data_IF_446154673488
#
_entry.id   IF_446154673488
#
_cell.length_a   1.000
_cell.length_b   1.000
_cell.length_c   1.000
_cell.angle_alpha   90.00
_cell.angle_beta   90.00
_cell.angle_gamma   90.00
#
_symmetry.space_group_name_H-M   'P 1'
#
loop_
_entity.id
_entity.type
_entity.pdbx_description
1 polymer ?
#
# COMPACT_ATOMS: atom_id res chain seq x y z
N UNK A 1 11.36 -58.88 -17.17
CA UNK A 1 12.72 -59.79 -17.96
C UNK A 1 13.50 -58.11 -18.20
N UNK A 2 14.67 -58.33 -17.36
CA UNK A 2 16.11 -58.06 -18.45
C UNK A 2 16.04 -56.39 -19.22
N UNK A 3 17.05 -55.55 -18.87
CA UNK A 3 18.55 -55.48 -17.63
C UNK A 3 19.21 -54.39 -17.78
N UNK A 4 19.75 -53.47 -17.22
CA UNK A 4 20.97 -52.73 -16.91
C UNK A 4 21.82 -53.00 -18.14
N UNK A 5 22.44 -51.48 -18.12
CA UNK A 5 24.17 -51.39 -18.70
C UNK A 5 24.52 -50.01 -18.56
N UNK A 6 25.32 -49.49 -17.43
CA UNK A 6 26.44 -48.42 -17.67
C UNK A 6 27.43 -49.19 -18.43
N UNK A 7 28.19 -47.71 -18.50
CA UNK A 7 29.33 -47.87 -19.12
C UNK A 7 30.50 -46.78 -18.84
N UNK A 8 31.78 -46.61 -18.16
CA UNK A 8 32.91 -45.77 -17.97
C UNK A 8 33.84 -45.79 -19.01
N UNK A 9 34.13 -44.66 -19.27
CA UNK A 9 35.46 -44.48 -19.46
C UNK A 9 36.55 -43.33 -19.55
N UNK A 10 37.26 -43.07 -18.35
CA UNK A 10 37.99 -42.36 -18.41
C UNK A 10 39.76 -42.37 -19.03
N UNK A 11 40.53 -41.02 -19.78
CA UNK A 11 41.98 -41.95 -20.03
C UNK A 11 42.40 -39.96 -20.29
N UNK A 12 43.35 -39.23 -20.15
CA UNK A 12 44.73 -39.16 -19.20
C UNK A 12 45.45 -38.91 -20.49
N UNK A 13 46.22 -38.07 -20.78
CA UNK A 13 47.45 -36.78 -20.01
C UNK A 13 48.43 -37.22 -21.41
N UNK A 14 49.12 -36.13 -22.03
CA UNK A 14 50.21 -35.31 -21.00
C UNK A 14 50.95 -34.63 -22.01
N UNK A 15 50.87 -33.43 -22.07
CA UNK A 15 52.38 -33.04 -21.24
C UNK A 15 53.55 -32.08 -22.64
N UNK A 16 54.28 -30.98 -22.43
CA UNK A 16 55.73 -30.81 -22.74
C UNK A 16 55.69 -29.27 -23.32
N UNK A 17 55.70 -28.26 -22.70
CA UNK A 17 56.93 -27.72 -22.11
C UNK A 17 57.63 -26.57 -22.46
N UNK A 18 57.61 -25.24 -22.32
CA UNK A 18 58.58 -24.43 -21.40
C UNK A 18 58.25 -23.01 -21.01
N UNK A 19 58.22 -22.36 -20.20
CA UNK A 19 59.29 -21.99 -19.24
C UNK A 19 59.55 -20.56 -19.60
N UNK A 20 60.27 -19.38 -18.39
CA UNK A 20 60.43 -18.99 -17.72
C UNK A 20 60.24 -17.83 -16.81
N UNK A 21 59.63 -17.57 -15.57
CA UNK A 21 59.85 -16.20 -14.73
C UNK A 21 61.56 -16.08 -14.77
N UNK A 22 61.73 -14.60 -13.51
CA UNK A 22 61.15 -14.27 -12.10
C UNK A 22 61.63 -12.73 -11.87
N UNK A 23 60.70 -12.14 -11.20
CA UNK A 23 60.66 -12.25 -9.98
C UNK A 23 61.44 -10.63 -9.28
N UNK A 24 60.53 -9.69 -8.20
CA UNK A 24 60.46 -9.20 -7.14
C UNK A 24 61.70 -7.66 -7.27
N UNK A 25 61.44 -7.03 -6.55
CA UNK A 25 62.41 -5.75 -6.08
C UNK A 25 61.34 -4.27 -5.18
N UNK A 26 62.10 -3.96 -3.81
CA UNK A 26 61.04 -3.12 -3.56
C UNK A 26 61.82 -1.61 -3.46
N UNK A 27 60.95 -0.53 -2.66
CA UNK A 27 61.00 1.31 -2.74
C UNK A 27 62.83 1.77 -2.60
N UNK A 28 63.44 2.83 -2.67
CA UNK A 28 62.99 4.22 -1.96
C UNK A 28 62.31 5.46 -1.73
N UNK A 29 61.99 6.16 -0.92
CA UNK A 29 61.68 7.61 -0.74
C UNK A 29 63.21 8.74 -0.21
N UNK A 30 63.48 9.41 -1.00
CA UNK A 30 63.30 10.74 0.09
C UNK A 30 63.12 12.32 -0.64
N UNK A 31 62.22 12.84 -0.11
CA UNK A 31 62.56 14.53 0.30
C UNK A 31 62.45 15.47 -0.45
N UNK A 32 61.54 16.50 -0.26
CA UNK A 32 61.44 18.17 -0.56
C UNK A 32 62.36 18.75 -0.61
N UNK A 33 62.04 20.42 -1.10
CA UNK A 33 61.08 21.40 -0.52
C UNK A 33 60.91 22.70 -1.37
N UNK A 34 60.07 23.17 -1.02
CA UNK A 34 59.58 24.73 -1.31
C UNK A 34 60.33 25.56 -1.28
N UNK A 35 60.22 26.59 -2.10
CA UNK A 35 59.58 28.09 -1.49
C UNK A 35 58.63 29.28 -2.30
N UNK A 36 58.21 29.89 -1.36
CA UNK A 36 57.64 30.62 -1.55
C UNK A 36 57.89 31.91 -2.83
N UNK A 37 56.89 32.71 -3.15
CA UNK A 37 56.85 34.16 -2.91
C UNK A 37 55.09 34.84 -3.55
N UNK A 38 55.08 35.66 -2.70
CA UNK A 38 53.73 36.51 -3.27
C UNK A 38 54.00 37.64 -3.64
N UNK A 39 52.87 38.74 -5.05
CA UNK A 39 53.08 39.31 -4.52
C UNK A 39 51.59 40.57 -5.48
N UNK A 40 51.05 40.82 -4.96
CA UNK A 40 50.32 41.95 -5.12
C UNK A 40 49.12 42.49 -6.31
N UNK A 41 47.64 42.64 -6.28
CA UNK A 41 47.57 44.08 -5.33
C UNK A 41 46.16 44.33 -5.88
N UNK A 42 45.55 45.45 -4.77
CA UNK A 42 44.61 46.10 -4.39
C UNK A 42 42.66 46.15 -4.30
N UNK A 43 42.52 46.09 -3.42
CA UNK A 43 40.92 46.49 -2.36
C UNK A 43 40.09 47.83 -3.60
N UNK A 44 39.03 48.55 -2.96
CA UNK A 44 37.86 47.54 -2.19
C UNK A 44 36.41 47.95 -2.60
N UNK A 45 35.07 47.61 -1.81
CA UNK A 45 34.14 48.36 -1.23
C UNK A 45 33.28 46.95 -0.89
N UNK A 46 32.96 47.40 0.67
CA UNK A 46 31.71 46.52 0.99
C UNK A 46 30.47 47.17 1.08
N UNK A 47 29.01 47.03 1.47
CA UNK A 47 28.14 47.52 2.82
C UNK A 47 27.69 46.13 3.36
N UNK A 48 27.26 46.29 4.44
CA UNK A 48 27.28 45.40 5.86
C UNK A 48 25.95 44.57 5.96
N UNK A 49 25.64 43.64 7.31
CA UNK A 49 24.93 42.44 7.38
C UNK A 49 23.68 42.25 8.45
N UNK A 50 22.83 41.39 7.84
CA UNK A 50 21.96 40.91 9.31
C UNK A 50 21.18 41.96 9.33
N UNK A 51 19.75 41.17 10.01
CA UNK A 51 19.00 39.80 10.50
C UNK A 51 18.17 39.49 11.30
N UNK A 52 17.48 38.17 11.06
CA UNK A 52 16.83 37.15 12.10
C UNK A 52 14.75 37.59 11.65
N UNK A 53 14.66 36.75 11.65
CA UNK A 53 12.98 36.25 12.07
C UNK A 53 12.12 35.53 11.65
N UNK A 54 11.73 34.50 12.90
CA UNK A 54 10.88 33.25 12.72
C UNK A 54 9.11 33.93 12.45
N UNK A 55 8.50 33.02 12.44
CA UNK A 55 7.05 32.87 11.26
C UNK A 55 6.14 33.50 11.75
N UNK A 56 5.01 33.29 11.14
CA UNK A 56 3.51 33.75 11.25
C UNK A 56 2.86 32.19 11.09
N UNK A 57 1.99 31.79 11.88
CA UNK A 57 1.08 32.58 13.16
C UNK A 57 -0.31 31.83 13.11
N UNK A 58 -0.59 31.44 14.17
CA UNK A 58 -2.23 30.69 14.06
C UNK A 58 -3.27 31.82 14.66
N UNK A 59 -4.08 31.59 13.97
CA UNK A 59 -5.22 32.44 14.58
C UNK A 59 -6.68 31.05 15.00
N UNK A 60 -6.79 31.50 16.36
CA UNK A 60 -8.28 30.59 16.82
C UNK A 60 -9.55 31.55 16.56
N UNK A 61 -10.68 30.79 16.71
CA UNK A 61 -11.67 32.44 16.65
C UNK A 61 -12.61 32.08 18.29
N UNK A 62 -12.21 33.04 18.88
CA UNK A 62 -13.22 33.26 20.08
C UNK A 62 -14.53 33.37 19.92
N UNK A 63 -15.62 32.98 20.76
CA UNK A 63 -17.37 33.41 20.48
C UNK A 63 -17.06 34.48 21.74
N UNK A 64 -18.26 35.33 21.85
CA UNK A 64 -19.58 35.29 22.42
C UNK A 64 -20.97 35.71 21.70
N UNK A 65 -21.75 36.12 22.65
CA UNK A 65 -22.89 35.37 23.57
C UNK A 65 -24.55 35.48 22.83
N UNK A 66 -25.25 35.15 23.27
CA UNK A 66 -27.17 34.72 23.89
C UNK A 66 -27.61 35.15 23.10
N UNK A 67 -29.49 34.49 22.95
CA UNK A 67 -30.21 34.37 23.34
C UNK A 67 -31.00 33.50 23.22
N UNK A 68 -32.16 32.81 23.89
CA UNK A 68 -33.46 32.65 24.28
C UNK A 68 -34.16 31.76 23.37
N UNK A 69 -34.65 30.57 23.56
CA UNK A 69 -36.32 30.79 22.77
C UNK A 69 -36.62 28.77 22.77
N UNK A 70 -37.32 28.26 24.08
CA UNK A 70 -37.59 27.23 24.06
C UNK A 70 -39.13 26.86 23.97
N UNK A 71 -40.13 26.46 23.61
CA UNK A 71 -40.71 25.69 24.17
C UNK A 71 -41.03 24.32 23.86
N UNK A 72 -41.63 23.31 24.50
CA UNK A 72 -41.53 21.58 24.63
C UNK A 72 -43.20 20.79 24.12
N UNK A 73 -43.31 19.66 24.13
CA UNK A 73 -43.49 18.88 23.33
C UNK A 73 -45.09 17.81 23.41
N UNK A 74 -45.04 17.41 22.53
CA UNK A 74 -46.16 15.89 23.20
C UNK A 74 -45.26 14.45 22.58
N UNK A 75 -45.15 13.80 23.42
CA UNK A 75 -46.28 12.24 23.91
C UNK A 75 -46.76 11.85 22.96
N UNK A 76 -46.55 10.22 22.78
CA UNK A 76 -46.53 9.11 23.39
C UNK A 76 -46.87 7.92 22.97
N UNK A 77 -46.26 6.62 22.69
CA UNK A 77 -46.98 5.45 22.28
C UNK A 77 -45.70 4.43 21.92
N UNK A 78 -45.04 3.43 22.36
CA UNK A 78 -45.96 2.68 23.26
C UNK A 78 -46.37 1.32 22.45
N UNK A 79 -45.65 0.25 22.16
CA UNK A 79 -46.65 -1.10 22.06
C UNK A 79 -45.06 -2.16 22.45
N UNK A 80 -45.69 -3.12 23.09
CA UNK A 80 -45.05 -4.39 23.72
C UNK A 80 -44.80 -5.33 22.50
N UNK A 81 -43.90 -6.41 23.21
CA UNK A 81 -43.24 -7.73 22.29
C UNK A 81 -44.06 -8.57 23.65
N UNK A 82 -44.64 -9.72 22.93
CA UNK A 82 -45.04 -10.52 23.89
C UNK A 82 -44.10 -11.82 23.17
N UNK A 83 -44.11 -13.21 24.30
CA UNK A 83 -43.05 -13.95 24.67
C UNK A 83 -42.91 -14.75 23.50
N UNK A 84 -41.43 -15.40 23.30
CA UNK A 84 -40.82 -16.36 22.50
C UNK A 84 -41.26 -17.96 22.95
N UNK A 85 -41.05 -18.89 22.10
CA UNK A 85 -40.87 -20.43 22.60
C UNK A 85 -40.73 -21.19 21.08
N UNK A 86 -39.79 -22.00 20.86
CA UNK A 86 -38.81 -22.39 20.88
C UNK A 86 -38.96 -23.32 18.99
N UNK A 87 -37.53 -22.97 18.44
CA UNK A 87 -37.24 -24.26 17.42
C UNK A 87 -37.20 -23.85 16.11
N UNK A 88 -35.62 -23.63 15.35
CA UNK A 88 -35.13 -24.63 14.66
C UNK A 88 -34.21 -24.09 14.19
N UNK A 89 -32.75 -24.21 14.33
CA UNK A 89 -31.21 -23.09 13.79
C UNK A 89 -30.76 -23.36 12.55
N UNK A 90 -32.18 -23.36 11.26
CA UNK A 90 -31.46 -23.47 10.31
C UNK A 90 -31.90 -22.49 9.57
N UNK A 91 -32.97 -21.32 9.75
CA UNK A 91 -32.91 -20.21 8.94
C UNK A 91 -32.65 -18.65 9.26
N UNK A 92 -31.74 -18.43 9.11
CA UNK A 92 -31.28 -16.74 9.75
C UNK A 92 -30.52 -15.96 9.16
N UNK A 93 -30.91 -15.19 8.22
CA UNK A 93 -30.17 -13.76 7.75
C UNK A 93 -31.28 -12.93 6.33
N UNK A 94 -32.79 -13.20 6.76
CA UNK A 94 -33.34 -11.78 6.08
C UNK A 94 -34.47 -10.89 7.08
N UNK A 95 -33.77 -9.92 7.19
CA UNK A 95 -34.71 -8.51 7.69
C UNK A 95 -35.72 -8.50 7.06
N UNK A 96 -37.25 -8.62 7.01
CA UNK A 96 -38.41 -8.25 6.24
C UNK A 96 -38.99 -6.87 6.80
N UNK A 97 -38.02 -6.09 7.37
CA UNK A 97 -38.16 -4.49 7.58
C UNK A 97 -36.83 -3.52 6.70
N UNK A 98 -36.15 -3.84 6.08
CA UNK A 98 -35.07 -2.38 5.28
C UNK A 98 -35.39 -2.29 4.27
N UNK A 99 -35.62 -1.13 4.05
CA UNK A 99 -36.43 -0.40 2.78
C UNK A 99 -35.10 -0.91 1.88
N UNK A 100 -35.99 -1.30 0.86
CA UNK A 100 -35.64 -1.76 -0.36
C UNK A 100 -34.34 -0.70 -1.25
N UNK A 101 -33.05 -0.58 -1.15
CA UNK A 101 -31.93 -0.11 -1.62
C UNK A 101 -32.64 -0.12 -2.97
N UNK A 102 -32.66 0.65 -4.02
CA UNK A 102 -33.09 0.67 -5.25
C UNK A 102 -31.78 -0.46 -6.09
N UNK A 103 -32.59 -1.45 -6.61
CA UNK A 103 -31.59 -2.98 -7.45
C UNK A 103 -31.29 -2.14 -8.44
N UNK A 104 -29.80 -1.52 -8.23
CA UNK A 104 -28.70 -1.42 -9.33
C UNK A 104 -28.48 -2.73 -10.02
N UNK A 105 -29.47 -2.23 -11.93
CA UNK A 105 -29.34 -3.22 -12.73
C UNK A 105 -27.33 -4.06 -12.89
N UNK A 106 -26.26 -3.56 -12.13
CA UNK A 106 -25.55 -3.55 -12.09
C UNK A 106 -24.59 -4.30 -11.03
N UNK A 107 -25.59 -4.29 -10.19
CA UNK A 107 -24.66 -4.89 -8.64
C UNK A 107 -24.27 -6.36 -9.00
N UNK A 108 -23.18 -6.73 -7.84
CA UNK A 108 -22.79 -8.17 -7.50
C UNK A 108 -24.14 -9.15 -8.25
N UNK A 109 -24.54 -9.92 -8.82
CA UNK A 109 -25.27 -10.74 -9.41
C UNK A 109 -26.21 -10.01 -10.59
N UNK A 110 -25.82 -8.97 -11.10
CA UNK A 110 -26.28 -8.95 -12.12
C UNK A 110 -25.45 -9.40 -13.51
N UNK A 111 -26.13 -9.33 -15.04
CA UNK A 111 -25.62 -9.78 -16.20
C UNK A 111 -24.04 -9.68 -16.07
N UNK A 112 -23.48 -10.61 -15.79
CA UNK A 112 -22.06 -10.40 -16.07
C UNK A 112 -21.21 -10.21 -14.59
N UNK A 113 -21.51 -10.13 -14.09
CA UNK A 113 -20.57 -10.36 -11.79
C UNK A 113 -21.25 -11.25 -11.87
N UNK A 114 -20.23 -12.03 -11.27
CA UNK A 114 -20.08 -13.38 -10.28
C UNK A 114 -21.33 -12.80 -8.92
N UNK A 115 -21.95 -13.94 -9.17
CA UNK A 115 -23.21 -13.34 -7.52
C UNK A 115 -22.42 -13.77 -6.65
N UNK A 116 -21.11 -14.60 -6.17
CA UNK A 116 -20.99 -15.29 -4.95
C UNK A 116 -19.80 -14.39 -4.60
N UNK A 117 -19.38 -13.36 -4.57
CA UNK A 117 -18.42 -12.50 -4.30
C UNK A 117 -18.87 -12.11 -2.45
N UNK A 118 -18.46 -12.64 -1.42
CA UNK A 118 -18.69 -12.07 -0.20
C UNK A 118 -18.73 -10.80 0.15
N UNK A 119 -19.51 -9.75 1.07
CA UNK A 119 -19.31 -8.49 0.93
C UNK A 119 -17.83 -8.29 1.85
N UNK A 120 -17.76 -9.01 2.88
CA UNK A 120 -16.57 -9.20 3.73
C UNK A 120 -15.57 -10.35 3.95
N UNK A 121 -14.26 -10.87 3.14
CA UNK A 121 -13.75 -12.26 3.69
C UNK A 121 -13.72 -11.98 5.20
N UNK A 122 -14.13 -13.12 6.07
CA UNK A 122 -14.09 -13.33 7.48
C UNK A 122 -13.08 -13.87 8.18
N UNK A 123 -12.50 -14.20 9.49
CA UNK A 123 -11.91 -15.29 9.69
C UNK A 123 -10.18 -14.60 10.12
N UNK A 124 -9.10 -15.47 10.06
CA UNK A 124 -8.15 -14.69 10.07
C UNK A 124 -7.71 -14.97 8.69
N UNK A 125 -6.79 -13.91 8.32
CA UNK A 125 -6.21 -14.27 6.77
C UNK A 125 -5.05 -15.04 6.56
N UNK A 126 -4.38 -15.66 7.93
CA UNK A 126 -3.64 -16.67 7.96
C UNK A 126 -4.55 -18.31 7.55
N UNK A 127 -5.75 -18.08 8.10
CA UNK A 127 -6.68 -19.52 7.76
C UNK A 127 -6.22 -20.03 6.19
N UNK A 128 -6.28 -18.78 5.26
CA UNK A 128 -6.24 -18.89 3.45
C UNK A 128 -5.10 -19.05 2.89
N UNK A 129 -3.85 -18.88 3.66
CA UNK A 129 -2.18 -19.22 3.58
C UNK A 129 -1.66 -17.68 3.41
N UNK A 130 -2.25 -16.36 3.87
CA UNK A 130 -1.99 -15.12 4.29
C UNK A 130 -0.34 -15.07 4.54
N UNK A 131 0.69 -14.57 4.29
CA UNK A 131 1.50 -13.94 5.28
C UNK A 131 1.06 -12.52 5.85
N UNK A 132 1.10 -12.86 7.52
CA UNK A 132 0.60 -11.47 8.39
C UNK A 132 2.26 -10.80 8.76
N UNK A 133 2.40 -9.40 8.49
CA UNK A 133 3.14 -8.49 9.29
C UNK A 133 2.87 -7.28 10.13
N UNK A 134 2.81 -7.44 11.59
CA UNK A 134 2.71 -6.82 12.23
C UNK A 134 4.30 -5.65 13.03
N UNK A 135 4.07 -4.23 12.33
CA UNK A 135 5.23 -4.02 13.40
C UNK A 135 5.23 -1.98 12.03
N UNK A 136 6.30 -1.11 12.14
CA UNK A 136 6.46 -0.28 11.28
C UNK A 136 6.94 -0.79 9.81
N UNK A 137 6.26 0.11 9.18
CA UNK A 137 6.69 -0.27 6.93
C UNK A 137 6.87 1.29 6.79
N UNK A 138 7.51 1.36 6.16
CA UNK A 138 7.95 2.85 5.16
C UNK A 138 7.30 2.25 3.70
N UNK A 139 6.71 3.45 2.54
CA UNK A 139 6.44 3.05 1.33
C UNK A 139 7.32 4.21 0.75
N UNK A 140 7.60 4.13 -0.65
CA UNK A 140 8.67 5.50 -1.32
C UNK A 140 8.43 5.10 -2.74
N UNK A 141 8.52 6.56 -3.32
CA UNK A 141 8.12 6.11 -4.77
C UNK A 141 8.74 5.16 -5.70
N UNK A 142 10.54 5.60 -5.69
CA UNK A 142 11.13 4.75 -5.80
C UNK A 142 11.61 3.31 -4.69
N UNK A 143 11.43 1.66 -5.36
CA UNK A 143 11.80 1.26 -4.35
C UNK A 143 13.66 1.50 -4.45
N UNK A 144 14.24 1.41 -3.13
CA UNK A 144 15.64 1.61 -2.76
C UNK A 144 16.16 0.31 -3.35
N UNK A 145 17.24 1.04 -3.86
CA UNK A 145 18.70 0.00 -4.13
C UNK A 145 18.79 -0.96 -2.76
N UNK A 146 19.23 -2.36 -2.96
CA UNK A 146 19.30 -3.46 -2.24
C UNK A 146 20.30 -2.72 -0.88
N UNK A 147 21.21 -2.51 -1.43
CA UNK A 147 22.27 -2.20 -0.63
C UNK A 147 21.72 -0.76 0.97
N UNK A 148 20.91 0.26 -0.26
CA UNK A 148 20.16 0.75 1.00
C UNK A 148 18.88 -0.07 1.99
N UNK A 149 18.50 -0.51 1.81
CA UNK A 149 17.35 -1.92 2.20
C UNK A 149 18.73 -1.90 3.41
N UNK A 150 19.96 -2.52 2.95
CA UNK A 150 20.58 -3.82 3.84
C UNK A 150 20.74 -2.88 4.83
N UNK A 151 21.13 -1.34 4.84
CA UNK A 151 21.90 -0.50 5.98
C UNK A 151 20.59 -0.09 6.41
N UNK A 152 19.53 -0.33 6.22
CA UNK A 152 18.07 0.34 7.05
C UNK A 152 17.97 -0.68 7.67
N UNK A 153 17.90 -2.13 7.71
CA UNK A 153 17.62 -3.13 8.31
C UNK A 153 18.51 -3.25 9.88
N UNK A 154 17.42 -3.44 10.49
CA UNK A 154 18.44 -2.73 12.17
C UNK A 154 18.27 -1.70 12.36
N UNK A 155 19.22 -0.87 12.28
CA UNK A 155 18.87 0.62 12.19
C UNK A 155 17.81 1.57 12.54
N UNK A 156 16.93 0.76 11.17
CA UNK A 156 15.41 1.96 11.39
C UNK A 156 14.32 0.74 12.26
N UNK A 157 13.21 1.28 12.35
CA UNK A 157 11.90 0.55 12.90
C UNK A 157 11.51 -0.13 12.07
N UNK A 158 11.86 -0.08 11.08
CA UNK A 158 11.02 -0.52 9.90
C UNK A 158 11.55 -1.91 9.55
N UNK A 159 10.29 -2.99 9.30
CA UNK A 159 10.37 -4.32 8.88
C UNK A 159 9.90 -4.44 7.94
N UNK A 160 9.17 -3.72 7.05
CA UNK A 160 8.52 -4.19 5.55
C UNK A 160 8.50 -2.70 5.02
N UNK A 161 8.37 -3.05 3.42
CA UNK A 161 8.16 -1.82 2.94
C UNK A 161 7.28 -1.34 1.18
N UNK A 162 6.55 -0.70 1.22
CA UNK A 162 5.91 -0.90 0.25
C UNK A 162 6.04 -0.68 -1.12
N UNK A 163 6.17 -1.03 -2.16
CA UNK A 163 7.01 -1.00 -3.54
C UNK A 163 6.00 -1.13 -4.29
N UNK A 164 5.79 -0.02 -5.76
CA UNK A 164 5.08 0.20 -7.07
C UNK A 164 5.25 -0.69 -7.58
N UNK A 165 4.49 -2.11 -7.46
CA UNK A 165 4.70 -2.56 -8.71
C UNK A 165 4.04 -2.90 -10.31
N UNK A 166 3.22 -1.53 -9.93
CA UNK A 166 2.08 -1.86 -11.30
C UNK A 166 1.46 -0.72 -11.56
N UNK A 167 0.65 -0.42 -12.70
CA UNK A 167 -0.17 0.58 -12.90
C UNK A 167 0.06 1.65 -13.98
N UNK A 168 -0.70 2.50 -14.23
CA UNK A 168 -1.13 4.04 -15.16
C UNK A 168 -0.56 4.70 -14.58
N UNK A 169 -1.12 5.06 -13.24
CA UNK A 169 -1.32 6.25 -12.34
C UNK A 169 0.33 5.99 -10.99
N UNK A 170 1.15 5.18 -11.56
CA UNK A 170 2.49 5.50 -10.55
C UNK A 170 3.18 6.59 -10.76
N UNK A 171 3.36 7.53 -9.40
CA UNK A 171 3.83 8.56 -9.74
C UNK A 171 5.68 8.59 -10.63
N UNK A 172 6.14 7.39 -10.17
CA UNK A 172 7.42 6.72 -10.85
C UNK A 172 7.53 5.45 -11.61
N UNK A 173 7.50 5.75 -12.82
CA UNK A 173 6.83 5.11 -13.98
C UNK A 173 7.91 4.12 -14.19
N UNK A 174 8.88 4.30 -13.99
CA UNK A 174 9.92 3.83 -14.06
C UNK A 174 10.60 2.87 -12.84
N UNK A 175 10.82 2.16 -12.28
CA UNK A 175 10.92 1.46 -10.96
C UNK A 175 12.46 0.97 -11.05
N UNK A 176 13.65 2.17 -10.69
CA UNK A 176 15.06 1.61 -10.98
C UNK A 176 15.73 0.37 -10.50
N UNK A 177 15.13 -0.13 -9.04
CA UNK A 177 15.95 -1.12 -8.26
C UNK A 177 14.67 -2.10 -8.42
N UNK A 178 13.41 -1.83 -9.00
CA UNK A 178 12.25 -3.23 -8.57
C UNK A 178 12.60 -4.42 -9.80
N UNK A 179 13.27 -5.48 -9.17
CA UNK A 179 13.31 -6.73 -10.06
C UNK A 179 13.28 -7.68 -9.08
N UNK A 180 12.45 -8.83 -9.75
CA UNK A 180 12.81 -10.41 -9.58
C UNK A 180 14.00 -10.69 -8.37
N UNK A 181 15.16 -10.36 -8.95
CA UNK A 181 16.45 -10.64 -7.80
C UNK A 181 16.07 -9.34 -6.97
N UNK A 182 15.28 -8.52 -7.05
CA UNK A 182 15.72 -7.28 -6.01
C UNK A 182 15.07 -7.62 -4.70
N UNK A 183 13.37 -8.77 -5.32
CA UNK A 183 12.84 -9.13 -4.21
C UNK A 183 13.29 -9.80 -3.78
N UNK A 184 13.83 -10.84 -4.14
CA UNK A 184 14.45 -11.89 -3.39
C UNK A 184 15.46 -11.72 -2.55
N UNK A 185 16.42 -10.38 -2.94
CA UNK A 185 17.37 -9.94 -1.87
C UNK A 185 17.07 -9.51 -0.41
N UNK A 186 15.65 -8.77 -0.94
CA UNK A 186 15.63 -7.69 0.52
C UNK A 186 14.57 -9.08 0.90
N UNK A 187 13.74 -10.06 0.90
CA UNK A 187 13.55 -10.40 1.46
C UNK A 187 14.19 -11.37 2.23
N UNK A 188 15.21 -11.70 1.53
CA UNK A 188 16.37 -13.00 2.43
C UNK A 188 17.09 -11.85 3.72
N UNK A 189 16.94 -10.51 3.13
CA UNK A 189 17.67 -9.31 4.06
C UNK A 189 16.24 -9.26 5.52
N UNK A 190 15.42 -9.98 5.01
CA UNK A 190 14.24 -10.17 6.17
C UNK A 190 13.34 -9.04 6.24
N UNK A 191 13.18 -7.84 4.97
CA UNK A 191 11.96 -7.34 4.72
C UNK A 191 10.82 -7.96 4.09
N UNK A 192 9.59 -7.61 4.89
CA UNK A 192 8.54 -8.17 4.32
C UNK A 192 8.05 -6.53 3.22
N UNK A 193 7.20 -7.48 1.94
CA UNK A 193 6.83 -6.25 0.83
C UNK A 193 5.11 -6.47 1.07
N UNK A 194 4.66 -5.10 0.68
CA UNK A 194 3.62 -4.59 0.52
C UNK A 194 3.37 -4.09 -1.01
N UNK A 195 2.99 -4.37 -2.02
CA UNK A 195 2.79 -4.65 -3.09
C UNK A 195 1.82 -3.48 -3.49
N UNK A 196 2.12 -2.31 -4.10
CA UNK A 196 0.82 -1.29 -4.66
C UNK A 196 0.89 -1.08 -5.83
N UNK A 197 -0.44 -1.08 -6.86
CA UNK A 197 -0.69 -0.95 -7.60
C UNK A 197 -1.40 0.40 -7.49
N UNK A 198 -0.52 1.28 -8.76
CA UNK A 198 -1.72 2.65 -9.13
C UNK A 198 -2.25 2.40 -10.31
N UNK A 199 -3.47 2.52 -10.36
CA UNK A 199 -3.96 1.91 -11.70
C UNK A 199 -4.96 3.11 -11.84
N UNK A 200 -6.31 3.62 -12.60
CA UNK A 200 -7.27 4.32 -13.00
C UNK A 200 -7.63 4.96 -11.71
N UNK A 201 -8.22 5.82 -11.67
CA UNK A 201 -8.44 6.38 -10.54
C UNK A 201 -10.11 7.58 -11.00
N UNK A 202 -10.51 7.55 -9.55
CA UNK A 202 -11.85 7.73 -9.63
C UNK A 202 -12.41 9.05 -10.67
N UNK A 203 -13.24 9.09 -11.08
CA UNK A 203 -13.98 10.00 -12.02
C UNK A 203 -13.73 11.52 -11.41
N UNK A 204 -13.70 11.48 -9.98
CA UNK A 204 -14.00 12.61 -9.02
C UNK A 204 -12.60 13.03 -8.16
N UNK A 205 -11.50 11.87 -8.76
CA UNK A 205 -10.60 12.17 -8.13
C UNK A 205 -10.01 13.73 -7.89
N UNK A 206 -9.59 14.42 -6.46
CA UNK A 206 -9.47 15.52 -5.78
C UNK A 206 -7.73 15.92 -6.44
N UNK A 207 -7.13 14.98 -6.22
CA UNK A 207 -5.52 15.10 -6.83
C UNK A 207 -5.15 15.77 -8.08
N UNK A 208 -4.61 16.71 -8.42
CA UNK A 208 -4.51 17.20 -9.48
C UNK A 208 -3.58 16.92 -10.79
N UNK A 209 -2.48 16.06 -9.75
CA UNK A 209 -1.54 15.21 -10.83
C UNK A 209 -2.06 13.60 -11.02
N UNK A 210 -3.74 13.45 -10.82
CA UNK A 210 -3.71 12.25 -10.89
C UNK A 210 -5.66 12.25 -11.82
N UNK A 211 -5.84 13.36 -11.91
CA UNK A 211 -6.86 13.50 -13.44
C UNK A 211 -6.72 13.48 -14.46
N UNK A 212 -5.94 13.05 -15.24
CA UNK A 212 -5.35 12.57 -16.17
C UNK A 212 -5.17 10.81 -16.55
N UNK A 213 -5.99 10.41 -15.23
CA UNK A 213 -5.94 9.03 -14.84
C UNK A 213 -6.77 8.74 -14.46
N UNK A 214 -8.01 9.27 -14.66
CA UNK A 214 -9.44 9.15 -14.30
C UNK A 214 -9.88 7.77 -15.21
N UNK A 215 -10.62 6.70 -14.42
CA UNK A 215 -11.79 5.59 -15.11
C UNK A 215 -12.66 6.19 -16.05
N UNK A 216 -12.83 6.14 -17.10
CA UNK A 216 -14.10 6.08 -17.72
C UNK A 216 -15.60 5.26 -17.22
N UNK A 217 -16.83 5.94 -17.22
CA UNK A 217 -17.78 5.76 -16.53
C UNK A 217 -18.25 4.38 -17.05
N UNK A 218 -17.73 4.35 -18.52
CA UNK A 218 -18.89 3.23 -19.65
C UNK A 218 -18.88 1.69 -19.20
N UNK A 219 -17.49 1.24 -18.52
CA UNK A 219 -17.61 -0.26 -18.01
C UNK A 219 -16.50 0.08 -16.38
N UNK A 220 -16.83 0.24 -15.40
CA UNK A 220 -15.52 0.26 -14.65
C UNK A 220 -15.40 -1.19 -13.97
N UNK A 221 -16.35 -2.03 -14.04
CA UNK A 221 -15.89 -3.30 -13.38
C UNK A 221 -14.97 -3.65 -14.38
N UNK A 222 -15.15 -3.89 -15.52
CA UNK A 222 -14.60 -4.53 -16.65
C UNK A 222 -13.31 -3.86 -16.86
N UNK A 223 -12.77 -2.52 -16.84
CA UNK A 223 -11.49 -2.22 -16.61
C UNK A 223 -11.28 -2.45 -15.03
N UNK A 224 -11.73 -2.26 -13.85
CA UNK A 224 -11.17 -2.94 -12.49
C UNK A 224 -10.57 -4.19 -12.65
N UNK A 225 -11.61 -5.33 -13.23
CA UNK A 225 -10.92 -6.64 -13.47
C UNK A 225 -9.51 -6.45 -14.54
N UNK A 226 -9.77 -5.99 -15.78
CA UNK A 226 -8.34 -5.76 -16.38
C UNK A 226 -7.27 -5.04 -15.65
N UNK A 227 -7.05 -4.73 -14.90
CA UNK A 227 -5.75 -3.75 -14.12
C UNK A 227 -5.87 -4.84 -12.90
N UNK A 228 -6.69 -5.57 -12.38
CA UNK A 228 -6.85 -6.38 -11.63
C UNK A 228 -5.86 -7.43 -12.19
N UNK A 229 -5.60 -7.59 -13.19
CA UNK A 229 -4.90 -9.19 -13.65
C UNK A 229 -3.82 -8.60 -14.04
N UNK A 230 -3.67 -7.22 -14.33
CA UNK A 230 -2.04 -6.54 -14.85
C UNK A 230 -1.56 -6.38 -13.27
N UNK A 231 -2.29 -6.19 -12.27
CA UNK A 231 -1.27 -6.17 -10.48
C UNK A 231 -1.11 -7.35 -10.75
N UNK A 232 -1.60 -8.80 -10.88
CA UNK A 232 -0.93 -9.80 -10.42
C UNK A 232 -0.28 -10.26 -11.47
N UNK A 233 -0.06 -9.94 -12.63
CA UNK A 233 0.96 -9.91 -13.81
C UNK A 233 1.96 -9.74 -13.21
N UNK A 234 2.01 -8.40 -13.30
CA UNK A 234 3.22 -7.36 -12.36
C UNK A 234 3.72 -8.08 -10.87
N UNK A 235 2.95 -8.27 -10.02
CA UNK A 235 3.69 -9.32 -8.87
C UNK A 235 4.24 -10.88 -8.94
N UNK A 236 3.41 -11.44 -10.13
CA UNK A 236 4.12 -12.65 -10.64
C UNK A 236 5.42 -12.42 -11.23
N UNK A 237 5.83 -11.37 -11.79
CA UNK A 237 6.96 -10.99 -12.81
C UNK A 237 7.72 -10.98 -11.43
N UNK A 238 7.75 -10.34 -10.56
CA UNK A 238 8.59 -10.19 -9.26
C UNK A 238 8.97 -11.29 -8.89
N UNK A 239 8.12 -12.07 -8.51
CA UNK A 239 8.26 -13.61 -8.24
C UNK A 239 7.42 -13.28 -7.21
N UNK A 240 6.54 -12.53 -6.90
CA UNK A 240 5.25 -12.51 -5.85
C UNK A 240 4.81 -14.16 -5.69
N UNK A 241 4.75 -14.63 -4.66
CA UNK A 241 3.66 -16.07 -5.25
C UNK A 241 2.37 -15.97 -4.40
N UNK A 242 1.57 -16.64 -4.85
CA UNK A 242 -0.16 -16.83 -4.10
C UNK A 242 -0.22 -16.30 -2.87
N UNK A 243 -1.52 -16.16 -2.35
CA UNK A 243 -1.71 -15.85 -1.04
C UNK A 243 -0.90 -14.17 -0.74
N UNK A 244 -0.37 -13.47 -1.66
CA UNK A 244 0.48 -12.33 -1.61
C UNK A 244 -0.83 -11.29 -1.77
N UNK A 245 -0.62 -10.55 -0.88
CA UNK A 245 -1.65 -9.10 -0.89
C UNK A 245 -1.08 -8.20 -1.64
N UNK A 246 -1.61 -7.49 -2.54
CA UNK A 246 -1.56 -6.54 -3.02
C UNK A 246 -2.82 -5.16 -3.02
N UNK A 247 -2.05 -3.96 -2.50
CA UNK A 247 -3.04 -3.03 -2.67
C UNK A 247 -3.17 -1.79 -3.72
N UNK A 248 -4.68 -2.48 -4.04
CA UNK A 248 -4.62 -1.35 -5.09
C UNK A 248 -4.90 0.86 -4.39
N UNK A 249 -4.30 1.44 -4.94
CA UNK A 249 -4.14 2.52 -4.51
C UNK A 249 -5.15 3.69 -5.32
N UNK A 250 -6.01 3.88 -4.56
CA UNK A 250 -7.46 4.72 -4.66
C UNK A 250 -7.00 6.41 -4.19
N UNK A 251 -6.68 7.52 -4.45
CA UNK A 251 -6.12 8.65 -4.27
C UNK A 251 -7.83 9.02 -3.81
N UNK A 252 -7.70 10.42 -2.79
CA UNK A 252 -8.68 11.05 -2.47
C UNK A 252 -9.44 11.11 -3.55
N UNK A 253 -11.03 11.03 -3.10
CA UNK A 253 -12.11 10.99 -4.37
C UNK A 253 -13.64 11.97 -3.77
N UNK A 254 -14.30 12.42 -4.63
CA UNK A 254 -15.32 13.21 -3.63
C UNK A 254 -16.34 11.83 -4.07
N UNK A 255 -16.23 11.15 -2.77
CA UNK A 255 -17.18 9.98 -2.72
C UNK A 255 -19.13 10.18 -2.47
N UNK A 256 -19.16 11.67 -2.21
CA UNK A 256 -20.75 12.00 -1.49
C UNK A 256 -21.22 12.54 -2.87
N UNK A 257 -20.42 12.25 -3.84
CA UNK A 257 -21.31 12.13 -5.41
C UNK A 257 -21.67 11.06 -5.99
N UNK A 258 -23.10 10.77 -5.65
CA UNK A 258 -23.15 9.17 -5.76
C UNK A 258 -22.82 8.61 -7.10
N UNK A 259 -22.88 9.31 -8.48
CA UNK A 259 -22.45 8.38 -9.30
C UNK A 259 -20.69 8.16 -9.60
N UNK A 260 -19.98 8.88 -9.15
CA UNK A 260 -18.61 8.79 -8.63
C UNK A 260 -18.17 7.63 -7.38
N UNK A 261 -19.21 7.40 -6.66
CA UNK A 261 -19.11 6.54 -5.65
C UNK A 261 -19.24 5.16 -6.32
N UNK A 262 -20.49 5.17 -7.16
CA UNK A 262 -21.11 3.78 -7.76
C UNK A 262 -20.14 3.14 -8.35
N UNK A 263 -19.70 4.54 -9.82
CA UNK A 263 -18.39 3.74 -10.52
C UNK A 263 -17.40 3.25 -9.99
N UNK A 264 -16.92 3.96 -8.96
CA UNK A 264 -15.95 4.17 -8.47
C UNK A 264 -15.89 2.63 -7.16
N UNK A 265 -16.53 2.00 -6.66
CA UNK A 265 -17.42 0.96 -6.28
C UNK A 265 -17.06 0.20 -6.81
N UNK A 266 -17.67 0.16 -8.02
CA UNK A 266 -17.82 -1.17 -8.94
C UNK A 266 -16.20 -1.40 -9.85
N UNK A 267 -15.84 -0.15 -10.04
CA UNK A 267 -14.31 -0.41 -10.23
C UNK A 267 -13.62 -1.18 -9.22
N UNK A 268 -13.72 -0.97 -7.93
CA UNK A 268 -13.21 -1.64 -7.18
C UNK A 268 -12.93 -3.30 -6.54
N UNK A 269 -14.77 -3.29 -6.80
CA UNK A 269 -15.45 -4.85 -7.32
C UNK A 269 -14.91 -5.62 -8.21
N UNK A 270 -14.58 -4.94 -9.48
CA UNK A 270 -13.84 -5.65 -10.19
C UNK A 270 -12.17 -6.45 -10.25
N UNK A 271 -11.93 -4.76 -9.99
CA UNK A 271 -10.13 -5.61 -9.85
C UNK A 271 -10.11 -6.59 -8.53
N UNK A 272 -10.66 -6.50 -7.02
CA UNK A 272 -10.51 -7.71 -6.46
C UNK A 272 -11.64 -9.16 -7.24
N UNK A 273 -12.23 -8.64 -7.81
CA UNK A 273 -12.93 -10.07 -8.46
C UNK A 273 -11.35 -10.94 -9.21
N UNK A 274 -10.73 -10.28 -10.20
CA UNK A 274 -9.51 -10.57 -10.72
C UNK A 274 -9.16 -11.02 -9.75
N UNK A 275 -8.36 -10.66 -9.17
CA UNK A 275 -6.93 -10.38 -7.90
C UNK A 275 -7.44 -11.93 -7.11
N UNK A 276 -8.52 -11.80 -7.00
CA UNK A 276 -8.87 -12.91 -5.84
C UNK A 276 -8.96 -14.85 -6.81
N UNK A 277 -9.33 -14.44 -7.64
CA UNK A 277 -9.64 -15.23 -8.69
C UNK A 277 -8.29 -15.87 -9.32
N UNK A 278 -6.81 -15.29 -9.14
CA UNK A 278 -5.94 -15.87 -9.44
C UNK A 278 -5.13 -16.42 -7.94
N UNK A 279 -5.76 -16.58 -6.71
CA UNK A 279 -4.96 -16.56 -5.43
C UNK A 279 -4.61 -15.69 -5.12
N UNK A 280 -4.57 -14.18 -4.79
CA UNK A 280 -3.84 -13.32 -4.86
C UNK A 280 -5.22 -12.74 -3.72
N UNK A 281 -4.78 -11.91 -2.76
CA UNK A 281 -5.16 -11.72 -1.44
C UNK A 281 -5.34 -9.97 -1.59
N UNK A 282 -6.65 -9.29 -2.57
CA UNK A 282 -7.11 -7.66 -3.15
C UNK A 282 -7.02 -7.21 -1.60
N UNK A 283 -6.41 -6.13 -1.46
CA UNK A 283 -6.25 -5.04 -0.56
C UNK A 283 -6.54 -3.95 -1.15
N UNK A 284 -7.00 -2.88 -0.48
CA UNK A 284 -7.10 -1.11 -0.81
C UNK A 284 -6.45 -0.01 0.09
N UNK A 285 -5.87 0.67 -1.10
CA UNK A 285 -5.30 2.06 -0.15
C UNK A 285 -6.14 3.50 -0.54
N UNK A 286 -6.58 3.87 0.31
CA UNK A 286 -6.95 5.54 -0.03
C UNK A 286 -6.88 6.16 1.80
N UNK A 287 -7.51 7.46 1.00
CA UNK A 287 -6.98 8.54 2.19
C UNK A 287 -8.42 8.39 3.16
N UNK A 288 -8.20 8.65 4.70
CA UNK A 288 -9.21 7.84 5.66
C UNK A 288 -10.40 8.84 5.56
N UNK A 289 -10.47 9.81 5.13
CA UNK A 289 -11.96 10.90 5.08
C UNK A 289 -12.80 10.61 3.86
N UNK A 290 -12.07 9.97 2.95
CA UNK A 290 -12.06 9.53 1.26
C UNK A 290 -12.97 8.24 0.57
N UNK A 291 -12.03 7.64 0.71
CA UNK A 291 -12.09 6.64 0.03
C UNK A 291 -12.54 5.03 1.30
N UNK A 292 -11.96 5.55 2.10
CA UNK A 292 -11.92 4.41 3.14
C UNK A 292 -13.72 4.68 3.87
N UNK A 293 -14.06 6.19 4.34
CA UNK A 293 -14.74 6.06 4.51
C UNK A 293 -16.16 5.76 3.59
N UNK A 294 -15.77 6.17 2.36
CA UNK A 294 -16.66 5.08 1.53
C UNK A 294 -16.72 3.79 1.31
N UNK A 295 -15.52 3.29 1.53
CA UNK A 295 -15.96 1.59 1.85
C UNK A 295 -16.44 1.35 2.87
N UNK A 296 -15.96 2.12 3.82
CA UNK A 296 -16.94 1.74 5.50
C UNK A 296 -18.60 1.74 4.97
N UNK A 297 -18.85 2.82 4.61
CA UNK A 297 -20.42 2.84 4.38
C UNK A 297 -20.96 1.89 3.30
N UNK A 298 -19.89 1.69 2.45
CA UNK A 298 -20.86 0.71 1.33
C UNK A 298 -20.64 -1.12 1.91
N UNK A 299 -19.62 -1.41 2.98
CA UNK A 299 -19.11 -2.09 3.70
C UNK A 299 -20.81 -2.67 4.53
N UNK A 300 -21.61 -1.75 5.41
CA UNK A 300 -22.34 -1.14 6.49
C UNK A 300 -23.44 -1.42 5.05
N UNK A 301 -23.69 -0.85 4.25
CA UNK A 301 -24.84 -1.18 3.35
C UNK A 301 -24.96 -2.48 2.83
N UNK A 302 -24.25 -3.68 3.22
CA UNK A 302 -24.47 -4.58 2.61
C UNK A 302 -23.54 -5.14 1.51
N UNK A 303 -22.88 -4.01 0.92
CA UNK A 303 -22.01 -4.01 -0.60
C UNK A 303 -21.15 -5.40 -0.32
N UNK A 304 -21.17 -6.40 -1.92
CA UNK A 304 -20.35 -7.15 -2.38
C UNK A 304 -19.24 -7.07 -2.41
N UNK A 305 -17.97 -7.73 -2.82
CA UNK A 305 -16.90 -7.64 -3.63
C UNK A 305 -16.06 -6.71 -2.67
N UNK A 306 -16.20 -6.29 -1.71
CA UNK A 306 -15.05 -5.39 -0.91
C UNK A 306 -13.82 -6.34 -0.76
N UNK A 307 -12.41 -5.63 -0.47
CA UNK A 307 -11.51 -5.53 -0.62
C UNK A 307 -11.44 -6.87 0.84
N UNK A 308 -10.20 -7.59 1.01
CA UNK A 308 -10.21 -8.03 2.20
C UNK A 308 -9.35 -7.52 3.24
N UNK A 309 -8.35 -6.45 3.15
CA UNK A 309 -7.74 -5.93 3.84
C UNK A 309 -7.52 -3.97 3.32
N UNK A 310 -7.54 -3.21 4.51
CA UNK A 310 -7.30 -1.78 3.44
C UNK A 310 -6.10 -0.54 4.65
N UNK A 311 -5.65 -0.25 4.12
CA UNK A 311 -4.77 0.79 4.01
C UNK A 311 -4.94 2.03 3.76
N UNK A 312 -5.27 2.56 5.28
CA UNK A 312 -5.57 4.10 5.16
C UNK A 312 -4.75 5.16 5.82
N UNK A 313 -4.65 6.43 4.94
CA UNK A 313 -3.77 7.44 4.88
C UNK A 313 -4.85 8.30 6.41
N UNK A 314 -3.90 8.95 6.93
CA UNK A 314 -4.36 10.09 8.07
C UNK A 314 -3.15 10.28 8.93
N UNK A 315 -2.99 11.77 8.69
CA UNK A 315 -1.73 12.45 9.28
C UNK A 315 -2.05 13.23 10.32
N UNK A 316 -1.26 13.30 11.10
CA UNK A 316 -1.66 14.44 12.27
C UNK A 316 -2.09 13.84 13.14
N UNK A 317 -2.06 12.19 13.65
CA UNK A 317 -3.17 11.95 14.73
C UNK A 317 -1.78 10.95 15.24
N UNK A 318 -1.74 10.10 16.40
CA UNK A 318 -1.13 8.85 16.79
C UNK A 318 -1.20 7.69 15.97
N UNK A 319 -0.14 6.84 15.63
CA UNK A 319 -0.26 5.94 14.55
C UNK A 319 -1.10 4.65 15.35
N UNK A 320 -2.08 4.50 14.88
CA UNK A 320 -3.07 2.82 15.21
C UNK A 320 -3.72 2.72 14.15
N UNK A 321 -3.40 1.05 14.25
CA UNK A 321 -4.39 0.66 13.35
C UNK A 321 -6.12 0.27 13.31
N UNK A 322 -6.60 0.84 14.86
CA UNK A 322 -7.50 0.22 15.14
C UNK A 322 -8.38 1.26 15.84
N UNK A 323 -7.96 2.41 15.81
CA UNK A 323 -8.55 3.94 16.27
C UNK A 323 -8.99 4.58 15.14
N UNK A 324 -9.36 4.19 14.32
CA UNK A 324 -9.69 5.07 12.78
C UNK A 324 -10.79 5.16 12.86
N UNK A 325 -11.87 6.17 13.17
CA UNK A 325 -12.91 6.51 13.33
C UNK A 325 -14.02 6.69 12.06
N UNK A 326 -13.34 6.06 10.73
CA UNK A 326 -14.14 6.37 9.86
C UNK A 326 -14.41 4.55 9.60
N UNK A 327 -13.86 3.67 10.56
CA UNK A 327 -14.08 2.30 10.26
C UNK A 327 -14.29 2.06 11.55
N UNK A 328 -15.97 0.66 10.98
CA UNK A 328 -16.03 0.28 12.71
C UNK A 328 -15.10 -0.76 13.13
N UNK A 329 -14.87 -0.36 14.04
CA UNK A 329 -13.50 -1.36 15.52
C UNK A 329 -13.76 -2.67 14.96
N UNK A 330 -14.90 -3.12 14.93
CA UNK A 330 -14.92 -4.32 14.95
C UNK A 330 -15.05 -4.73 13.26
N UNK A 331 -15.30 -4.73 12.13
CA UNK A 331 -14.66 -4.78 10.46
C UNK A 331 -13.63 -4.31 10.48
N UNK A 332 -12.92 -5.08 8.79
CA UNK A 332 -11.88 -5.05 9.20
C UNK A 332 -10.65 -5.88 9.90
N UNK A 333 -11.32 -6.99 10.56
CA UNK A 333 -10.47 -7.76 11.36
C UNK A 333 -10.62 -9.42 11.63
N UNK A 334 -9.87 -9.88 12.07
CA UNK A 334 -8.54 -9.53 12.31
C UNK A 334 -6.65 -9.32 11.40
N UNK A 335 -5.94 -8.55 11.46
CA UNK A 335 -4.92 -8.82 10.54
C UNK A 335 -5.60 -8.14 9.13
N UNK A 336 -6.30 -7.00 9.42
CA UNK A 336 -6.36 -6.12 8.32
C UNK A 336 -6.21 -5.27 7.17
N UNK A 337 -5.15 -4.23 8.70
CA UNK A 337 -5.55 -2.67 8.64
C UNK A 337 -4.14 -2.03 8.67
N UNK A 338 -3.99 -1.47 7.60
CA UNK A 338 -2.62 -0.83 7.18
C UNK A 338 -3.06 0.83 7.69
N UNK A 339 -1.99 1.73 8.81
CA UNK A 339 -2.60 2.97 8.89
C UNK A 339 -1.22 3.44 7.95
N UNK A 340 -1.13 4.81 7.07
CA UNK A 340 -0.12 5.77 7.08
C UNK A 340 -0.58 6.77 7.74
N UNK A 341 0.93 7.34 8.42
CA UNK A 341 0.33 8.23 9.49
C UNK A 341 1.21 9.27 9.70
N UNK A 342 2.68 9.13 8.83
CA UNK A 342 3.18 9.86 8.53
C UNK A 342 4.02 10.17 6.78
N UNK A 343 3.94 10.85 6.22
CA UNK A 343 4.50 11.32 4.93
C UNK A 343 5.30 12.41 4.77
N UNK A 344 6.14 11.90 3.41
CA UNK A 344 6.96 12.77 2.66
C UNK A 344 8.39 13.19 3.44
N UNK A 345 8.82 12.07 4.70
CA UNK A 345 9.46 12.97 5.94
C UNK A 345 10.96 12.05 5.14
N UNK A 346 12.27 13.04 5.32
CA UNK A 346 13.70 12.11 5.45
C UNK A 346 13.92 11.38 6.62
N UNK A 347 14.42 10.23 6.10
CA UNK A 347 15.10 9.30 6.94
C UNK A 347 16.50 9.18 6.68
N UNK A 348 17.27 9.31 7.56
CA UNK A 348 18.38 8.85 7.28
C UNK A 348 18.84 7.56 8.64
N UNK A 349 19.14 6.13 7.85
CA UNK A 349 20.00 5.43 8.52
C UNK A 349 20.85 4.68 7.98
N UNK A 350 22.19 3.98 8.50
CA UNK A 350 22.90 3.58 8.47
C UNK A 350 23.88 4.35 6.97
N UNK A 351 24.06 5.49 7.57
CA UNK A 351 24.34 6.66 6.12
C UNK A 351 23.64 6.90 4.97
N UNK A 352 22.24 6.13 4.93
CA UNK A 352 21.95 6.36 3.57
C UNK A 352 20.40 6.85 4.25
N UNK A 353 19.77 8.33 3.19
CA UNK A 353 18.71 9.26 2.98
C UNK A 353 17.72 8.86 2.17
N UNK A 354 16.98 8.49 2.66
CA UNK A 354 15.23 8.21 1.73
C UNK A 354 14.04 9.04 2.49
N UNK A 355 13.52 9.55 1.13
CA UNK A 355 11.96 10.52 1.77
C UNK A 355 11.14 9.47 1.58
N UNK A 356 10.35 8.68 2.82
CA UNK A 356 9.77 7.62 3.06
C UNK A 356 8.31 8.20 3.85
N UNK A 357 6.89 7.80 3.32
CA UNK A 357 5.39 7.63 4.42
C UNK A 357 5.53 6.24 5.22
N UNK A 358 5.27 7.03 6.52
CA UNK A 358 5.62 6.08 7.73
C UNK A 358 4.47 5.44 7.81
N UNK A 359 4.54 4.00 7.69
CA UNK A 359 3.01 3.16 7.79
C UNK A 359 3.18 2.16 9.29
N UNK A 360 1.85 2.05 10.26
CA UNK A 360 1.49 0.97 10.83
C UNK A 360 1.14 -0.35 10.55
N UNK A 361 1.53 -1.36 9.97
CA UNK A 361 0.87 -2.65 9.73
C UNK A 361 0.56 -3.54 10.76
N UNK A 362 -0.77 -4.15 10.38
CA UNK A 362 -1.87 -4.83 11.09
C UNK A 362 -2.27 -5.69 9.93
N UNK A 363 -1.41 -6.70 8.47
CA UNK A 363 -2.32 -6.92 7.50
C UNK A 363 -1.39 -7.64 6.81
N UNK A 364 -1.96 -8.71 5.78
CA UNK A 364 -1.14 -9.71 4.76
C UNK A 364 -0.03 -8.52 4.14
N UNK A 365 0.82 -9.40 3.42
CA UNK A 365 1.91 -8.86 2.89
C UNK A 365 2.02 -9.89 1.60
N UNK A 366 3.14 -9.46 0.74
CA UNK A 366 3.79 -10.24 -0.35
C UNK A 366 4.63 -11.60 0.28
N UNK A 367 3.84 -13.05 -0.52
CA UNK A 367 4.86 -13.71 -0.07
C UNK A 367 5.45 -14.10 -1.48
N UNK A 368 6.96 -13.94 -1.05
CA UNK A 368 7.86 -14.39 -1.70
C UNK A 368 8.09 -15.47 -2.18
N UNK A 369 8.39 -16.01 -3.40
CA UNK A 369 8.51 -17.50 -3.71
C UNK A 369 9.59 -18.08 -3.97
#
# INVERSE_FOLDING_TARGET
>A
MMRRVALLSAGLAAALTSGVLPAAGAEPVPTDPAPSNATATRRPVSPPPDPGGAPPGSEAPTAPPGTEGTPAPPRTEGTAVPPADPADPRTGLTDPGAPDAPADPNAPGAPGVPADQPSLVTGDPRDFGAQIFRGDAFDTCQAPSAATMRAWKGPSPFGAVGVYIGGRGRACPKQKHLSAEWVTEVDKQGWKLLPVYVGSQAPCVIAKNKQKFRMDTKDPYGLGRQEGQDAVRSAQQLGMAKNSALYLDMEAYRYKKKGCADTTLRFIQGWNSAVRAQGYVAGFYSSANYGIAHLEKARAAGARGLPTAVWFARWHVPASVDKERNLNPKAWQPHRRIHQHTGNVKRTYGGHTVTVDHNLVDAPVAVVG
#
